data_IF_897564729541
#
_entry.id   IF_897564729541
#
_cell.length_a   1.000
_cell.length_b   1.000
_cell.length_c   1.000
_cell.angle_alpha   90.00
_cell.angle_beta   90.00
_cell.angle_gamma   90.00
#
_symmetry.space_group_name_H-M   'P 1'
#
loop_
_entity.id
_entity.type
_entity.pdbx_description
1 polymer ?
#
# COMPACT_ATOMS: atom_id res chain seq x y z
N UNK A 1 9.29 4.44 -4.78
CA UNK A 1 8.59 4.38 -4.24
C UNK A 1 8.81 2.36 -4.17
N UNK A 2 8.76 1.44 -4.44
CA UNK A 2 9.31 -0.24 -4.25
C UNK A 2 10.26 -0.63 -3.82
N UNK A 3 11.33 0.50 -4.25
CA UNK A 3 12.66 0.29 -4.04
C UNK A 3 13.03 0.65 -2.64
N UNK A 4 12.17 2.03 -1.64
CA UNK A 4 12.73 2.22 -0.78
C UNK A 4 11.56 1.10 -0.04
N UNK A 5 10.71 0.68 -0.11
CA UNK A 5 9.98 -0.23 0.45
C UNK A 5 10.59 -1.36 0.69
N UNK A 6 11.66 -1.60 -0.53
CA UNK A 6 12.56 -3.13 -0.19
C UNK A 6 13.55 -2.78 0.49
N UNK A 7 13.90 -1.59 1.07
CA UNK A 7 15.39 -1.11 1.73
C UNK A 7 14.73 -1.20 3.33
N UNK A 8 13.18 -1.03 3.30
CA UNK A 8 12.72 -0.52 4.49
C UNK A 8 12.44 -1.86 5.28
N UNK A 9 11.84 -2.95 3.76
CA UNK A 9 11.68 -4.70 4.59
C UNK A 9 12.97 -5.37 5.03
N UNK A 10 14.15 -4.99 4.35
CA UNK A 10 15.37 -5.55 4.27
C UNK A 10 16.32 -4.64 5.22
N UNK A 11 15.92 -4.32 6.05
CA UNK A 11 16.48 -3.19 7.06
C UNK A 11 17.84 -2.48 6.44
N UNK A 12 17.93 -1.74 5.69
CA UNK A 12 18.55 -1.39 4.75
C UNK A 12 18.63 -0.07 4.86
N UNK A 13 17.46 0.50 5.36
CA UNK A 13 17.49 2.08 5.76
C UNK A 13 18.29 2.48 6.63
N UNK A 14 18.97 3.67 7.20
CA UNK A 14 19.76 4.34 7.94
C UNK A 14 19.13 4.55 9.53
N UNK A 15 18.36 3.72 9.59
CA UNK A 15 17.62 3.69 10.94
C UNK A 15 17.47 2.31 11.79
N UNK A 16 17.78 2.84 12.97
CA UNK A 16 18.16 1.17 14.38
C UNK A 16 16.91 0.06 14.03
N UNK A 17 17.32 -0.78 14.01
CA UNK A 17 16.02 -2.16 13.44
C UNK A 17 15.13 -2.21 14.71
N UNK A 18 14.99 -1.49 15.33
CA UNK A 18 14.15 -1.53 16.75
C UNK A 18 13.03 0.01 16.20
N UNK A 19 13.52 0.89 15.51
CA UNK A 19 12.38 2.33 14.74
C UNK A 19 11.77 0.57 13.46
N UNK A 20 12.57 0.43 12.79
CA UNK A 20 11.85 -0.33 11.87
C UNK A 20 10.98 -1.24 12.19
N UNK A 21 11.11 -1.86 13.36
CA UNK A 21 10.16 -2.99 13.50
C UNK A 21 9.30 -2.29 13.93
N UNK A 22 9.39 -1.26 14.93
CA UNK A 22 7.75 -0.45 15.48
C UNK A 22 7.10 -0.29 13.97
N UNK A 23 7.87 0.16 13.41
CA UNK A 23 6.82 0.94 11.60
C UNK A 23 6.31 -0.24 10.75
N UNK A 24 7.01 -1.59 10.76
CA UNK A 24 6.55 -2.52 10.37
C UNK A 24 5.22 -2.89 11.51
N UNK A 25 4.97 -3.07 12.58
CA UNK A 25 4.07 -3.71 13.52
C UNK A 25 2.72 -2.75 13.30
N UNK A 26 3.05 -1.20 13.27
CA UNK A 26 2.42 -0.47 12.82
C UNK A 26 1.75 -0.69 11.97
N UNK A 27 2.26 -0.66 10.66
CA UNK A 27 1.44 -0.42 9.43
C UNK A 27 0.75 -1.81 8.98
N UNK A 28 0.60 -2.93 9.98
CA UNK A 28 -0.53 -4.18 9.46
C UNK A 28 -1.42 -3.60 9.77
N UNK A 29 -2.16 -3.96 8.47
CA UNK A 29 -3.85 -3.97 7.93
C UNK A 29 -4.72 -5.31 8.64
N UNK A 30 -3.87 -6.64 7.94
CA UNK A 30 -4.32 -7.56 8.16
C UNK A 30 -3.23 -8.89 8.35
N UNK A 31 -3.81 -10.10 9.28
CA UNK A 31 -2.64 -10.73 9.14
C UNK A 31 -3.95 -12.24 9.52
N UNK A 32 -3.72 -13.07 8.83
CA UNK A 32 -5.09 -14.30 9.08
C UNK A 32 -4.21 -15.60 8.05
N UNK A 33 -4.09 -16.87 8.10
CA UNK A 33 -3.67 -17.67 7.72
C UNK A 33 -2.27 -17.85 6.93
N UNK A 34 -1.24 -17.56 7.65
CA UNK A 34 -0.01 -17.44 7.03
C UNK A 34 0.14 -15.95 6.32
N UNK A 35 -0.32 -15.32 6.07
CA UNK A 35 -0.67 -14.39 5.24
C UNK A 35 -0.86 -12.85 5.64
N UNK A 36 0.37 -11.56 5.71
CA UNK A 36 0.21 -10.51 6.21
C UNK A 36 0.06 -9.57 5.24
N UNK A 37 -0.94 -8.55 5.41
CA UNK A 37 -0.75 -7.28 4.35
C UNK A 37 -0.31 -6.26 4.99
N UNK A 38 0.91 -5.51 5.22
CA UNK A 38 1.12 -4.27 5.28
C UNK A 38 1.08 -3.33 4.19
N UNK A 39 0.71 -2.20 4.81
CA UNK A 39 0.74 -0.85 3.65
C UNK A 39 -0.18 0.53 4.32
N UNK A 40 0.25 1.47 3.43
CA UNK A 40 -0.21 2.78 4.11
C UNK A 40 -1.17 3.31 2.93
N UNK A 41 -2.15 4.14 2.86
CA UNK A 41 -2.93 5.22 1.98
C UNK A 41 -2.58 6.11 1.95
N UNK A 42 -2.19 6.99 0.87
CA UNK A 42 -2.17 8.36 0.69
C UNK A 42 -2.92 9.18 -0.38
N UNK A 43 -3.55 10.09 -0.25
CA UNK A 43 -4.44 11.06 -1.29
C UNK A 43 -3.76 12.72 -1.16
N UNK A 44 -4.03 13.04 -2.78
CA UNK A 44 -3.58 14.56 -2.96
C UNK A 44 -4.75 15.43 -2.97
N UNK A 45 -5.35 16.53 -2.88
CA UNK A 45 -6.44 16.98 -3.01
C UNK A 45 -6.05 18.14 -4.41
N UNK A 46 -6.77 18.73 -5.28
CA UNK A 46 -6.67 19.88 -6.10
C UNK A 46 -6.71 20.89 -5.21
N UNK A 47 -5.96 21.96 -5.48
CA UNK A 47 -5.74 22.95 -4.65
C UNK A 47 -7.50 23.35 -4.66
N UNK A 48 -7.84 24.50 -3.94
CA UNK A 48 -8.76 24.88 -3.94
C UNK A 48 -10.42 24.03 -4.47
N UNK A 49 -10.10 22.80 -4.17
CA UNK A 49 -11.34 21.91 -4.07
C UNK A 49 -11.12 20.37 -3.34
N UNK A 50 -12.49 20.28 -2.86
CA UNK A 50 -13.11 18.85 -2.25
C UNK A 50 -12.30 17.82 -3.17
N UNK A 51 -11.41 17.94 -4.61
CA UNK A 51 -11.39 16.40 -4.96
C UNK A 51 -10.23 15.64 -4.98
N UNK A 52 -10.59 14.61 -4.57
CA UNK A 52 -8.72 13.74 -4.80
C UNK A 52 -8.52 14.14 -6.18
N UNK A 53 -7.45 14.02 -6.11
CA UNK A 53 -7.19 13.79 -7.54
C UNK A 53 -5.97 12.80 -7.94
N UNK A 54 -5.43 12.42 -6.44
CA UNK A 54 -4.14 11.60 -6.57
C UNK A 54 -4.51 10.33 -5.43
N UNK A 55 -4.60 9.26 -5.43
CA UNK A 55 -4.61 8.49 -4.44
C UNK A 55 -3.62 6.77 -4.86
N UNK A 56 -3.23 6.74 -3.48
CA UNK A 56 -1.52 6.16 -3.35
C UNK A 56 -2.24 4.65 -2.64
N UNK A 57 -1.83 3.79 -2.64
CA UNK A 57 -1.42 2.47 -1.75
C UNK A 57 -0.32 1.93 -2.39
N UNK A 58 0.26 1.77 -0.96
CA UNK A 58 1.72 1.49 -1.38
C UNK A 58 2.23 0.10 -0.01
N UNK A 59 2.87 -0.78 -0.18
CA UNK A 59 2.94 -1.78 1.07
C UNK A 59 3.85 -2.68 0.52
N UNK A 60 3.12 -4.06 1.19
CA UNK A 60 3.99 -5.85 1.00
C UNK A 60 2.87 -6.55 1.87
N UNK A 61 3.11 -8.18 1.11
CA UNK A 61 2.19 -8.66 1.75
C UNK A 61 3.14 -10.20 2.13
N UNK A 62 3.70 -10.80 3.10
CA UNK A 62 4.19 -11.79 3.65
C UNK A 62 3.51 -12.70 3.25
N UNK A 63 3.88 -13.78 2.47
CA UNK A 63 2.98 -15.22 2.31
C UNK A 63 4.02 -16.19 1.85
N UNK A 64 3.96 -17.41 2.52
CA UNK A 64 4.57 -18.69 2.50
C UNK A 64 5.90 -18.63 2.24
N UNK A 65 6.45 -17.60 2.84
CA UNK A 65 7.93 -17.10 2.68
C UNK A 65 8.09 -16.32 1.67
N UNK A 66 7.36 -16.19 1.54
CA UNK A 66 7.61 -14.91 0.13
C UNK A 66 7.51 -13.33 0.30
N UNK A 67 7.85 -12.35 -0.21
CA UNK A 67 7.59 -11.04 0.07
C UNK A 67 7.30 -10.37 -1.12
N UNK A 68 5.58 -9.59 -1.14
CA UNK A 68 5.56 -9.02 -2.25
C UNK A 68 4.88 -7.39 -2.56
N UNK A 69 6.05 -7.14 -3.18
CA UNK A 69 6.06 -5.50 -2.54
C UNK A 69 5.23 -5.02 -3.78
N UNK A 70 4.68 -3.56 -3.33
CA UNK A 70 3.64 -3.19 -4.57
C UNK A 70 3.65 -1.44 -3.65
N UNK A 71 3.17 -1.38 -5.33
CA UNK A 71 3.34 0.69 -4.77
C UNK A 71 1.78 0.92 -6.05
N UNK A 72 0.54 1.31 -5.74
CA UNK A 72 -0.78 1.88 -6.56
C UNK A 72 -0.65 2.96 -6.68
N UNK A 73 -0.62 3.83 -7.63
CA UNK A 73 -0.96 5.07 -7.65
C UNK A 73 -2.15 5.28 -9.12
N UNK A 74 -2.89 6.06 -8.22
CA UNK A 74 -4.14 6.32 -9.67
C UNK A 74 -4.62 7.88 -9.40
N UNK A 75 -5.13 8.40 -10.47
CA UNK A 75 -4.91 9.73 -11.12
C UNK A 75 -6.21 9.81 -11.66
N UNK A 76 -6.80 11.41 -11.28
CA UNK A 76 -8.36 11.70 -12.29
C UNK A 76 -8.04 12.62 -12.83
N UNK A 77 -8.56 12.88 -14.01
CA UNK A 77 -7.97 13.97 -15.12
C UNK A 77 -9.39 15.10 -15.08
N UNK A 78 -10.40 14.74 -14.80
CA UNK A 78 -11.66 15.45 -14.99
C UNK A 78 -12.26 15.51 -13.88
N UNK A 79 -12.94 16.62 -13.88
CA UNK A 79 -14.36 16.77 -12.75
C UNK A 79 -15.29 15.84 -12.63
N UNK A 80 -15.57 15.12 -13.82
CA UNK A 80 -16.89 13.95 -13.81
C UNK A 80 -16.35 12.57 -13.81
N UNK A 81 -15.16 12.67 -13.35
CA UNK A 81 -14.58 11.01 -13.12
C UNK A 81 -14.29 10.79 -11.93
N UNK A 82 -14.45 9.85 -11.38
CA UNK A 82 -14.60 9.14 -9.60
C UNK A 82 -13.14 9.30 -9.07
N UNK A 83 -13.53 10.39 -7.98
CA UNK A 83 -12.29 10.67 -7.11
C UNK A 83 -11.58 9.82 -6.64
N UNK A 84 -10.16 9.90 -7.41
CA UNK A 84 -8.51 9.40 -7.22
C UNK A 84 -8.43 9.32 -6.11
N UNK A 85 -8.89 8.74 -4.93
CA UNK A 85 -9.00 8.18 -2.99
C UNK A 85 -7.57 7.33 -3.10
N UNK A 86 -7.08 7.18 -2.07
CA UNK A 86 -6.47 6.10 -1.33
C UNK A 86 -7.33 4.84 -1.07
N UNK A 87 -8.65 5.38 -0.88
CA UNK A 87 -8.96 3.65 -0.81
C UNK A 87 -9.35 3.37 -2.16
N UNK A 88 -9.92 3.95 -3.22
CA UNK A 88 -9.98 3.92 -4.85
C UNK A 88 -8.59 2.36 -5.13
N UNK A 89 -7.36 3.14 -4.61
CA UNK A 89 -5.55 2.41 -4.81
C UNK A 89 -6.10 1.63 -4.37
N UNK A 90 -6.74 1.56 -2.50
CA UNK A 90 -6.75 0.00 -1.84
C UNK A 90 -7.74 -1.12 -2.64
N UNK A 91 -8.74 -0.47 -2.90
CA UNK A 91 -9.36 -1.40 -3.52
C UNK A 91 -9.11 -2.10 -4.87
N UNK A 92 -8.40 -1.17 -5.83
CA UNK A 92 -7.28 -1.94 -7.02
C UNK A 92 -6.92 -2.89 -7.17
N UNK A 93 -5.71 -3.15 -5.71
CA UNK A 93 -4.54 -3.54 -5.22
C UNK A 93 -5.34 -4.47 -4.74
N UNK A 94 -6.07 -4.49 -3.75
CA UNK A 94 -6.74 -5.77 -3.18
C UNK A 94 -7.42 -6.81 -4.56
N UNK A 95 -7.84 -6.19 -5.11
CA UNK A 95 -8.20 -6.78 -6.44
C UNK A 95 -7.13 -7.91 -7.18
N UNK A 96 -6.04 -6.57 -7.39
CA UNK A 96 -4.94 -7.41 -8.48
C UNK A 96 -4.12 -8.67 -7.51
N UNK A 97 -4.13 -8.50 -6.38
CA UNK A 97 -3.25 -9.12 -5.06
C UNK A 97 -4.27 -10.84 -5.36
N UNK A 98 -5.85 -10.40 -4.94
CA UNK A 98 -6.66 -11.84 -5.23
C UNK A 98 -6.68 -12.16 -6.90
N UNK A 99 -6.60 -12.07 -7.74
CA UNK A 99 -6.10 -11.87 -9.17
C UNK A 99 -5.44 -13.08 -9.59
N UNK A 100 -3.89 -12.59 -8.72
CA UNK A 100 -2.55 -13.03 -8.70
C UNK A 100 -2.44 -14.53 -7.65
N UNK A 101 -3.29 -14.46 -7.03
CA UNK A 101 -3.17 -15.94 -5.96
C UNK A 101 -2.68 -15.42 -4.77
N UNK A 102 -2.21 -14.01 -4.32
CA UNK A 102 -1.22 -13.46 -3.49
C UNK A 102 -1.59 -13.01 -1.94
N UNK A 103 -3.06 -12.41 -2.01
CA UNK A 103 -3.75 -11.88 -0.87
C UNK A 103 -5.02 -12.15 -1.14
N UNK A 104 -6.19 -12.75 -0.23
CA UNK A 104 -7.43 -13.00 0.23
C UNK A 104 -8.27 -11.77 1.24
N UNK A 105 -8.91 -11.06 0.70
CA UNK A 105 -9.57 -10.83 1.61
C UNK A 105 -11.14 -11.52 2.13
N UNK A 106 -11.14 -12.20 3.36
CA UNK A 106 -12.17 -12.35 3.98
C UNK A 106 -13.79 -11.46 3.45
#
# INVERSE_FOLDING_TARGET
>A
MVDILRKFYDYQLPFSKRNIDIVKEIIVLSENNGTRLSGKTGLGLKANSDKYINGWFVGYVEKDGNVYIFATNIEASNETEKSASGEGAKEITLKILKDKSIFYTE
#
